data_IF_330032460903
#
_entry.id   IF_330032460903
#
_cell.length_a   1.000
_cell.length_b   1.000
_cell.length_c   1.000
_cell.angle_alpha   90.00
_cell.angle_beta   90.00
_cell.angle_gamma   90.00
#
_symmetry.space_group_name_H-M   'P 1'
#
loop_
_entity.id
_entity.type
_entity.pdbx_description
1 polymer ?
#
# COMPACT_ATOMS: atom_id res chain seq x y z
N UNK A 1 -10.52 -20.19 -11.50
CA UNK A 1 -10.28 -19.00 -12.20
C UNK A 1 -9.41 -19.66 -13.53
N UNK A 2 -9.97 -19.18 -14.59
CA UNK A 2 -8.53 -18.99 -15.18
C UNK A 2 -7.46 -18.35 -15.26
N UNK A 3 -6.38 -19.15 -15.96
CA UNK A 3 -5.11 -18.73 -16.03
C UNK A 3 -5.09 -16.91 -16.37
N UNK A 4 -5.72 -16.72 -17.37
CA UNK A 4 -5.49 -15.55 -17.81
C UNK A 4 -6.63 -14.31 -16.91
N UNK A 5 -7.24 -15.04 -16.50
CA UNK A 5 -8.14 -14.07 -15.34
C UNK A 5 -7.15 -13.98 -13.94
N UNK A 6 -6.40 -15.03 -13.73
CA UNK A 6 -5.42 -14.99 -12.70
C UNK A 6 -4.28 -13.83 -13.02
N UNK A 7 -3.21 -14.23 -14.40
CA UNK A 7 -2.76 -13.44 -14.19
C UNK A 7 -3.53 -11.78 -14.93
N UNK A 8 -4.54 -11.18 -15.30
CA UNK A 8 -4.77 -10.14 -14.85
C UNK A 8 -4.90 -9.25 -13.83
N UNK A 9 -5.67 -10.46 -12.74
CA UNK A 9 -5.64 -9.56 -11.46
C UNK A 9 -4.41 -9.75 -11.17
N UNK A 10 -3.29 -10.48 -10.80
CA UNK A 10 -1.97 -10.25 -10.67
C UNK A 10 -1.40 -8.97 -11.41
N UNK A 11 -1.43 -8.49 -12.55
CA UNK A 11 -0.85 -7.61 -13.14
C UNK A 11 -1.51 -6.15 -12.27
N UNK A 12 -2.78 -6.32 -11.76
CA UNK A 12 -3.63 -5.28 -11.35
C UNK A 12 -2.84 -5.40 -10.09
N UNK A 13 -1.88 -6.02 -9.05
CA UNK A 13 -1.61 -6.11 -8.01
C UNK A 13 -0.21 -4.71 -8.67
N UNK A 14 0.41 -5.38 -9.46
CA UNK A 14 1.68 -5.13 -9.36
C UNK A 14 1.70 -3.54 -10.08
N UNK A 15 0.61 -3.24 -10.70
CA UNK A 15 0.46 -1.75 -11.34
C UNK A 15 -0.20 -1.02 -10.06
N UNK A 16 -0.55 -1.48 -8.57
CA UNK A 16 -1.14 -0.74 -7.63
C UNK A 16 0.31 -0.32 -7.15
N UNK A 17 1.67 -1.59 -7.18
CA UNK A 17 2.65 -1.11 -6.31
C UNK A 17 3.48 -0.41 -6.94
N UNK A 18 3.57 -0.19 -8.60
CA UNK A 18 4.24 0.66 -9.11
C UNK A 18 4.33 1.65 -9.18
N UNK A 19 4.37 2.82 -7.99
CA UNK A 19 4.54 3.86 -7.64
C UNK A 19 6.00 4.20 -6.17
N UNK A 20 6.73 4.98 -6.28
CA UNK A 20 7.81 5.32 -5.01
C UNK A 20 6.59 5.56 -4.41
N UNK A 21 5.66 6.54 -4.12
CA UNK A 21 5.04 6.98 -2.66
C UNK A 21 4.58 5.48 -2.21
N UNK A 22 3.43 4.78 -3.34
CA UNK A 22 2.70 3.48 -2.32
C UNK A 22 3.70 2.53 -2.25
N UNK A 23 5.09 2.48 -2.18
CA UNK A 23 6.10 2.00 -1.95
C UNK A 23 6.45 2.05 -0.28
N UNK A 24 6.61 3.26 -0.45
CA UNK A 24 7.01 4.07 1.15
C UNK A 24 5.55 3.84 1.67
N UNK A 25 4.58 3.96 1.20
CA UNK A 25 3.29 3.88 2.26
C UNK A 25 3.22 2.40 3.05
N UNK A 26 3.56 1.52 1.97
CA UNK A 26 3.38 -0.13 2.76
C UNK A 26 4.91 -0.10 3.33
N UNK A 27 5.50 0.13 3.50
CA UNK A 27 6.86 0.13 4.11
C UNK A 27 6.46 0.95 5.25
N UNK A 28 6.06 1.48 5.62
CA UNK A 28 5.57 2.15 6.65
C UNK A 28 4.29 1.59 7.42
N UNK A 29 3.55 0.84 6.79
CA UNK A 29 2.31 -0.22 6.69
C UNK A 29 2.86 -1.23 7.63
N UNK A 30 3.95 -1.79 6.90
CA UNK A 30 4.58 -2.80 7.26
C UNK A 30 4.53 -3.11 8.76
N UNK A 31 5.42 -1.55 9.57
CA UNK A 31 5.54 -1.17 10.81
C UNK A 31 4.99 -1.44 11.71
N UNK A 32 4.11 -0.92 11.15
CA UNK A 32 2.69 -0.65 12.02
C UNK A 32 1.45 0.68 11.56
N UNK A 33 0.33 0.29 11.96
CA UNK A 33 -0.72 1.19 11.79
C UNK A 33 -0.33 2.62 11.28
N UNK A 34 -1.50 3.39 10.71
CA UNK A 34 -0.60 4.86 10.38
C UNK A 34 -2.00 5.34 10.31
N UNK A 35 -2.15 6.19 10.98
CA UNK A 35 -3.61 7.54 10.03
C UNK A 35 -2.83 8.10 9.64
N UNK A 36 -3.61 8.98 8.35
CA UNK A 36 -3.39 10.05 7.45
C UNK A 36 -2.73 11.31 7.74
N UNK A 37 -2.72 11.42 9.10
CA UNK A 37 -2.56 12.51 9.87
C UNK A 37 -0.81 12.55 10.14
N UNK A 38 -0.84 11.57 10.36
CA UNK A 38 1.04 11.22 10.66
C UNK A 38 1.75 10.85 9.15
N UNK A 39 0.64 9.93 8.29
CA UNK A 39 1.69 10.00 7.16
C UNK A 39 2.24 11.62 6.84
N UNK A 40 1.12 12.31 6.39
CA UNK A 40 1.19 13.52 5.97
C UNK A 40 2.79 14.25 6.74
N UNK A 41 2.91 13.92 7.93
CA UNK A 41 3.80 14.65 8.38
C UNK A 41 5.23 14.26 8.15
N UNK A 42 5.53 12.99 7.62
CA UNK A 42 6.32 11.58 7.62
C UNK A 42 6.63 12.19 5.80
N UNK A 43 5.41 12.41 5.36
CA UNK A 43 5.76 11.80 3.64
C UNK A 43 5.51 13.33 2.85
N UNK A 44 6.68 13.68 2.32
CA UNK A 44 6.14 15.11 1.81
C UNK A 44 5.37 15.27 0.44
N UNK A 45 4.09 14.64 0.89
CA UNK A 45 3.11 14.32 -0.16
C UNK A 45 1.57 15.41 -0.35
N UNK A 46 1.26 16.06 -0.65
CA UNK A 46 -0.58 16.65 -0.83
C UNK A 46 -0.90 15.59 -0.23
N UNK A 47 -2.30 16.44 0.47
CA UNK A 47 -3.25 15.30 1.13
C UNK A 47 -3.96 14.90 0.08
N UNK A 48 -3.57 15.15 -1.08
CA UNK A 48 -5.18 14.98 -2.01
C UNK A 48 -4.09 13.93 -3.00
N UNK A 49 -3.28 13.67 -3.14
CA UNK A 49 -2.66 13.11 -3.30
C UNK A 49 -2.07 11.57 -2.71
N UNK A 50 -1.87 11.68 -1.39
CA UNK A 50 -1.40 10.87 -0.30
C UNK A 50 -3.23 9.97 -0.81
N UNK A 51 -4.66 10.83 -0.49
CA UNK A 51 -5.74 10.21 -0.52
C UNK A 51 -5.59 9.06 -1.72
N UNK A 52 -5.03 9.44 -3.06
CA UNK A 52 -5.35 9.19 -3.97
C UNK A 52 -4.33 7.48 -4.01
N UNK A 53 -3.37 7.69 -3.34
CA UNK A 53 -2.25 6.71 -3.53
C UNK A 53 -3.11 5.84 -2.55
N UNK A 54 -3.52 6.02 -1.30
CA UNK A 54 -3.92 5.00 -0.51
C UNK A 54 -5.52 4.67 -0.98
N UNK A 55 -6.17 5.17 -1.81
CA UNK A 55 -7.11 4.60 -2.55
C UNK A 55 -7.12 3.74 -3.71
N UNK A 56 -5.82 3.55 -3.95
CA UNK A 56 -5.36 3.03 -5.38
C UNK A 56 -5.21 1.52 -4.51
N UNK A 57 -4.55 1.14 -3.08
CA UNK A 57 -3.79 0.40 -2.88
C UNK A 57 -5.06 -0.28 -1.98
N UNK A 58 -6.19 0.53 -1.47
CA UNK A 58 -7.15 -0.03 -0.95
C UNK A 58 -7.87 -0.96 -1.94
N UNK A 59 -7.98 -0.12 -3.26
CA UNK A 59 -9.26 -0.98 -4.31
C UNK A 59 -8.76 -2.13 -4.60
N UNK A 60 -7.33 -1.88 -4.67
CA UNK A 60 -6.92 -3.65 -5.01
C UNK A 60 -6.74 -4.63 -3.74
N UNK A 61 -7.04 -3.88 -2.57
CA UNK A 61 -7.53 -5.36 -1.48
C UNK A 61 -5.84 -5.44 -0.69
N UNK A 62 -4.92 -4.57 -0.76
CA UNK A 62 -3.56 -4.43 -0.13
C UNK A 62 -3.54 -3.96 1.24
N UNK A 63 -4.14 -2.85 1.28
CA UNK A 63 -4.23 -2.35 2.59
C UNK A 63 -5.70 -1.93 2.75
N UNK A 64 -6.19 -1.73 4.35
CA UNK A 64 -7.98 -1.42 4.99
C UNK A 64 -7.67 0.04 5.77
N UNK A 65 -8.58 0.30 6.24
CA UNK A 65 -8.91 1.11 6.77
C UNK A 65 -10.00 1.40 7.93
N UNK A 66 -10.25 2.28 9.42
CA UNK A 66 -10.84 2.25 10.37
C UNK A 66 -10.70 3.39 10.58
N UNK A 67 -11.91 3.73 10.90
CA UNK A 67 -12.49 5.30 11.73
C UNK A 67 -12.09 4.91 12.92
N UNK A 68 -11.35 5.65 14.07
CA UNK A 68 -11.01 5.49 15.45
C UNK A 68 -11.53 7.12 15.49
N UNK A 69 -12.78 7.69 16.21
CA UNK A 69 -12.93 8.99 16.47
C UNK A 69 -12.54 9.80 14.54
N UNK A 70 -11.96 10.84 15.18
CA UNK A 70 -11.86 11.91 13.84
C UNK A 70 -10.60 11.37 12.83
N UNK A 71 -9.77 10.39 13.42
CA UNK A 71 -8.94 9.81 12.78
C UNK A 71 -9.01 8.75 11.77
N UNK A 72 -8.96 8.59 11.09
CA UNK A 72 -8.96 7.11 9.54
C UNK A 72 -7.31 6.14 9.85
N UNK A 73 -7.42 5.14 10.13
CA UNK A 73 -6.27 4.40 10.56
C UNK A 73 -6.10 3.80 9.46
N UNK A 74 -4.39 3.61 8.62
CA UNK A 74 -4.34 2.52 7.78
C UNK A 74 -4.05 1.15 8.15
N UNK A 75 -4.12 -0.21 7.69
CA UNK A 75 -3.21 -1.10 7.68
C UNK A 75 -2.85 -1.85 6.67
N UNK A 76 -2.00 -2.90 6.47
CA UNK A 76 -1.91 -4.03 5.67
C UNK A 76 -2.91 -5.32 6.04
N UNK A 77 -3.52 -5.51 4.85
CA UNK A 77 -4.86 -6.56 5.15
C UNK A 77 -3.95 -8.06 5.31
N UNK A 78 -3.04 -8.47 4.80
CA UNK A 78 -2.27 -9.45 4.15
C UNK A 78 -0.89 -9.21 4.53
N UNK A 79 -0.10 -9.81 5.07
CA UNK A 79 1.22 -10.24 5.68
C UNK A 79 2.42 -10.62 4.27
N UNK A 80 1.70 -11.75 3.22
CA UNK A 80 2.26 -11.22 1.93
C UNK A 80 2.28 -9.46 0.97
N UNK A 81 1.53 -8.89 1.62
CA UNK A 81 1.96 -7.78 0.83
C UNK A 81 3.22 -7.05 1.40
N UNK A 82 3.64 -7.04 2.51
CA UNK A 82 5.02 -6.91 2.38
C UNK A 82 6.22 -7.72 2.44
N UNK A 83 5.75 -8.75 2.17
CA UNK A 83 6.84 -10.00 1.98
C UNK A 83 7.67 -9.79 0.13
N UNK A 84 6.55 -9.21 -0.72
CA UNK A 84 6.28 -9.08 -2.26
C UNK A 84 7.04 -7.44 -2.25
N UNK A 85 7.47 -6.60 -1.40
CA UNK A 85 8.09 -5.42 -1.24
C UNK A 85 9.64 -6.04 -1.15
N UNK A 86 9.63 -7.03 -0.14
CA UNK A 86 10.89 -7.08 0.30
C UNK A 86 11.79 -8.35 -0.36
N UNK A 87 10.82 -8.96 -1.27
CA UNK A 87 11.55 -9.68 -2.38
C UNK A 87 12.14 -9.05 -3.49
N UNK A 88 10.95 -7.83 -4.02
CA UNK A 88 11.42 -6.67 -4.75
C UNK A 88 12.79 -6.68 -4.47
N UNK A 89 13.03 -5.76 -3.23
CA UNK A 89 14.31 -5.03 -2.76
C UNK A 89 15.47 -5.95 -2.46
N UNK A 90 15.39 -7.63 -2.37
CA UNK A 90 15.97 -8.69 -3.01
C UNK A 90 16.93 -8.35 -4.05
N UNK A 91 16.64 -7.87 -5.12
CA UNK A 91 16.21 -7.93 -6.84
C UNK A 91 17.20 -6.47 -7.13
N UNK A 92 17.30 -5.34 -6.07
CA UNK A 92 18.56 -4.49 -6.56
C UNK A 92 19.39 -4.74 -5.37
N UNK A 93 19.43 -6.05 -4.22
CA UNK A 93 20.45 -5.71 -3.37
C UNK A 93 20.41 -5.69 -2.30
N UNK A 94 19.35 -5.08 -1.84
CA UNK A 94 19.19 -4.29 -0.44
C UNK A 94 18.39 -5.25 0.63
#
# INVERSE_FOLDING_TARGET
MSEDHVNKLTADIFKALAHPVRIKILQMLKKRTYCVCEMMEIMDVEQSNLSQHLNILKKQGLIDSEKAGQRVNYHIVHPCVAELIEVAEKLIGE
#
